data_IF_142056239370
#
_entry.id   IF_142056239370
#
_cell.length_a   1.000
_cell.length_b   1.000
_cell.length_c   1.000
_cell.angle_alpha   90.00
_cell.angle_beta   90.00
_cell.angle_gamma   90.00
#
_symmetry.space_group_name_H-M   'P 1'
#
loop_
_entity.id
_entity.type
_entity.pdbx_description
1 polymer ?
#
# COMPACT_ATOMS: atom_id res chain seq x y z
N UNK A 1 1.60 10.60 -5.36
CA UNK A 1 1.05 10.79 -6.55
C UNK A 1 -0.28 10.41 -6.47
N UNK A 2 -1.11 9.84 -5.65
CA UNK A 2 -2.30 9.72 -5.49
C UNK A 2 -2.72 11.09 -4.81
N UNK A 3 -4.41 11.46 -5.14
CA UNK A 3 -4.52 12.49 -4.15
C UNK A 3 -5.03 12.35 -2.97
N UNK A 4 -4.81 12.90 -1.75
CA UNK A 4 -5.06 12.88 -0.50
C UNK A 4 -6.25 12.35 -0.26
N UNK A 5 -6.72 11.35 0.63
CA UNK A 5 -8.10 10.79 0.78
C UNK A 5 -8.41 11.03 2.57
N UNK A 6 -9.49 12.17 2.79
CA UNK A 6 -10.17 12.10 3.80
C UNK A 6 -10.74 11.28 4.65
N UNK A 7 -9.84 10.29 5.97
CA UNK A 7 -10.68 9.22 6.51
C UNK A 7 -10.91 9.76 7.98
N UNK A 8 -11.64 8.83 8.81
CA UNK A 8 -12.42 8.92 9.94
C UNK A 8 -11.33 9.58 10.94
N UNK A 9 -10.06 9.61 11.06
CA UNK A 9 -9.10 9.98 11.85
C UNK A 9 -7.92 10.62 11.66
N UNK A 10 -8.08 11.02 10.25
CA UNK A 10 -6.97 11.57 9.52
C UNK A 10 -6.87 11.39 8.29
N UNK A 11 -6.16 12.11 7.38
CA UNK A 11 -5.79 12.18 5.84
C UNK A 11 -5.19 11.08 5.83
N UNK A 12 -5.03 9.95 4.47
CA UNK A 12 -4.22 9.23 4.25
C UNK A 12 -3.70 9.55 2.77
N UNK A 13 -2.14 9.77 2.97
CA UNK A 13 -1.70 10.51 1.72
C UNK A 13 -0.94 9.25 1.01
N UNK A 14 -1.62 8.29 1.08
CA UNK A 14 -1.41 6.78 0.38
C UNK A 14 -2.01 5.56 0.25
N UNK A 15 -1.85 4.67 -0.68
CA UNK A 15 -2.03 3.59 -0.75
C UNK A 15 -1.05 2.22 -0.50
N UNK A 16 -1.52 1.20 -0.05
CA UNK A 16 -0.34 -0.15 -0.07
C UNK A 16 -0.96 -0.74 -0.84
N UNK A 17 -0.11 -1.57 -1.42
CA UNK A 17 -0.51 -3.06 -2.44
C UNK A 17 -0.55 -4.16 -1.72
N UNK A 18 -1.60 -4.40 -2.03
CA UNK A 18 -2.18 -6.54 -1.48
C UNK A 18 -2.73 -6.92 -2.86
N UNK A 19 -2.50 -8.51 -2.49
CA UNK A 19 -3.19 -9.26 -3.53
C UNK A 19 -4.03 -10.43 -3.48
N UNK A 20 -5.26 -10.60 -3.89
CA UNK A 20 -5.87 -11.78 -3.05
C UNK A 20 -7.56 -11.55 -4.07
N UNK A 21 -8.59 -12.87 -4.11
CA UNK A 21 -10.04 -12.96 -5.17
C UNK A 21 -10.98 -11.65 -4.44
N UNK A 22 -10.03 -10.87 -3.33
CA UNK A 22 -11.22 -9.72 -2.88
C UNK A 22 -11.84 -10.07 -1.77
N UNK A 23 -12.39 -9.38 -1.17
CA UNK A 23 -13.57 -9.10 -0.11
C UNK A 23 -12.81 -9.65 1.21
N UNK A 24 -12.59 -10.21 2.43
CA UNK A 24 -11.85 -10.63 3.48
C UNK A 24 -10.39 -11.87 3.00
N UNK A 25 -10.15 -11.60 1.75
CA UNK A 25 -9.14 -12.96 1.37
C UNK A 25 -7.99 -11.98 0.81
N UNK A 26 -7.33 -11.19 1.71
CA UNK A 26 -6.58 -9.91 0.95
C UNK A 26 -4.98 -10.50 1.86
N UNK A 27 -3.77 -10.21 1.15
CA UNK A 27 -2.94 -10.57 1.43
C UNK A 27 -1.61 -9.33 1.12
N UNK A 28 -1.14 -9.02 2.14
CA UNK A 28 0.00 -7.92 2.07
C UNK A 28 1.27 -8.31 1.08
N UNK A 29 1.44 -7.67 -0.16
CA UNK A 29 2.87 -7.36 -0.49
C UNK A 29 3.72 -7.12 0.10
N UNK A 30 4.67 -7.82 -0.05
CA UNK A 30 6.22 -7.20 1.04
C UNK A 30 7.22 -7.57 -0.14
N UNK A 31 8.41 -6.56 0.09
CA UNK A 31 9.64 -6.84 -0.92
C UNK A 31 10.64 -7.56 -0.97
N UNK A 32 11.29 -7.96 -1.60
CA UNK A 32 12.32 -8.81 -1.73
C UNK A 32 13.39 -8.66 -0.57
N UNK A 33 14.16 -9.42 0.58
CA UNK A 33 14.84 -8.70 1.56
C UNK A 33 15.80 -7.88 0.79
N UNK A 34 16.34 -6.91 1.58
CA UNK A 34 17.33 -6.28 1.20
C UNK A 34 16.95 -4.45 0.65
N UNK A 35 15.36 -4.54 -0.06
CA UNK A 35 15.02 -3.85 -0.10
C UNK A 35 15.10 -2.47 0.79
N UNK A 36 15.45 -0.95 0.05
CA UNK A 36 15.70 -0.14 0.98
C UNK A 36 14.30 1.00 0.81
N UNK A 37 14.03 1.92 1.73
CA UNK A 37 13.08 2.76 1.80
C UNK A 37 13.18 3.77 0.96
N UNK A 38 12.26 4.34 0.30
CA UNK A 38 12.37 4.71 -1.14
C UNK A 38 12.39 4.34 -2.85
N UNK A 39 12.90 2.96 -2.62
CA UNK A 39 13.29 2.63 -3.80
C UNK A 39 11.54 2.51 -4.44
N UNK A 40 11.94 2.89 -5.72
CA UNK A 40 10.94 2.65 -6.94
C UNK A 40 11.12 1.10 -7.04
N UNK A 41 9.33 1.13 -7.39
CA UNK A 41 8.84 -0.40 -7.73
C UNK A 41 8.65 -0.12 -9.34
N UNK A 42 8.68 -1.30 -9.97
CA UNK A 42 9.55 -0.81 -11.54
C UNK A 42 7.71 -2.23 -11.83
#
# INVERSE_FOLDING_TARGET
NLQPRKMRFGVSEGMITAAGPGGSDVFLLAPDSGAQPGQRVH
#
